data_IF_336586642670
#
_entry.id   IF_336586642670
#
_cell.length_a   1.000
_cell.length_b   1.000
_cell.length_c   1.000
_cell.angle_alpha   90.00
_cell.angle_beta   90.00
_cell.angle_gamma   90.00
#
_symmetry.space_group_name_H-M   'P 1'
#
loop_
_entity.id
_entity.type
_entity.pdbx_description
1 polymer ?
#
# COMPACT_ATOMS: atom_id res chain seq x y z
N UNK A 1 24.58 9.89 11.77
CA UNK A 1 25.39 11.00 10.97
C UNK A 1 25.92 10.73 9.65
N UNK A 2 27.10 10.07 9.36
CA UNK A 2 27.64 10.07 7.94
C UNK A 2 27.47 8.37 7.16
N UNK A 3 26.55 7.92 8.03
CA UNK A 3 25.70 6.35 7.45
C UNK A 3 24.16 6.77 6.56
N UNK A 4 23.46 7.78 7.58
CA UNK A 4 22.76 8.63 7.40
C UNK A 4 22.81 9.54 6.10
N UNK A 5 23.58 10.11 6.03
CA UNK A 5 24.09 11.20 4.71
C UNK A 5 24.16 10.29 3.01
N UNK A 6 24.99 8.96 3.17
CA UNK A 6 25.23 8.05 2.41
C UNK A 6 23.91 7.40 1.89
N UNK A 7 23.27 7.09 2.73
CA UNK A 7 22.09 6.85 2.05
C UNK A 7 21.18 7.33 1.92
N UNK A 8 21.33 8.60 2.52
CA UNK A 8 20.00 9.72 1.61
C UNK A 8 21.08 9.69 0.48
N UNK A 9 21.99 9.96 0.03
CA UNK A 9 22.65 10.14 -1.36
C UNK A 9 22.17 9.09 -2.61
N UNK A 10 22.10 8.28 -1.88
CA UNK A 10 21.71 6.68 -2.54
C UNK A 10 20.12 6.74 -2.68
N UNK A 11 20.01 6.90 -2.06
CA UNK A 11 18.07 7.05 -2.45
C UNK A 11 18.32 8.03 -3.59
N UNK A 12 19.04 9.31 -3.72
CA UNK A 12 19.12 10.11 -4.49
C UNK A 12 19.64 9.95 -6.11
N UNK A 13 20.97 9.34 -6.25
CA UNK A 13 20.86 8.65 -6.99
C UNK A 13 20.29 7.20 -7.83
N UNK A 14 19.30 6.67 -6.69
CA UNK A 14 18.20 5.73 -7.66
C UNK A 14 17.28 6.75 -8.18
N UNK A 15 17.18 7.71 -7.65
CA UNK A 15 16.05 8.59 -8.26
C UNK A 15 16.16 9.43 -9.58
N UNK A 16 17.79 9.95 -9.52
CA UNK A 16 18.38 10.58 -10.36
C UNK A 16 18.61 9.69 -11.68
N UNK A 17 18.53 8.11 -11.63
CA UNK A 17 19.10 6.86 -12.62
C UNK A 17 20.38 7.23 -12.95
N UNK A 18 20.91 7.08 -11.82
CA UNK A 18 22.20 7.62 -11.37
C UNK A 18 23.08 6.39 -10.56
N UNK A 19 22.58 5.85 -10.05
CA UNK A 19 23.07 4.63 -8.85
C UNK A 19 23.91 3.43 -10.15
N UNK A 20 24.48 3.16 -9.39
CA UNK A 20 25.43 1.51 -10.27
C UNK A 20 24.12 0.61 -10.57
N UNK A 21 24.89 0.11 -11.41
CA UNK A 21 23.62 -0.50 -12.27
C UNK A 21 25.03 -2.39 -12.37
N UNK A 22 23.82 -3.25 -12.60
CA UNK A 22 24.36 -4.38 -13.35
C UNK A 22 24.57 -4.71 -14.84
N UNK A 23 25.57 -4.82 -14.99
CA UNK A 23 25.91 -5.45 -16.76
C UNK A 23 24.72 -6.57 -16.70
N UNK A 24 23.51 -6.18 -16.93
CA UNK A 24 22.51 -7.39 -17.74
C UNK A 24 23.05 -7.33 -19.34
N UNK A 25 23.90 -8.75 -19.43
CA UNK A 25 23.86 -8.84 -21.25
C UNK A 25 22.20 -9.41 -21.70
N UNK A 26 20.78 -8.92 -21.88
CA UNK A 26 19.70 -9.06 -21.68
C UNK A 26 18.95 -7.81 -22.68
N UNK A 27 19.43 -8.39 -23.91
CA UNK A 27 18.70 -7.71 -25.16
C UNK A 27 17.23 -7.79 -25.03
N UNK A 28 16.52 -7.11 -24.13
CA UNK A 28 14.78 -7.52 -24.60
C UNK A 28 14.12 -6.47 -23.91
N UNK A 29 13.10 -5.96 -24.51
CA UNK A 29 12.33 -4.95 -24.77
C UNK A 29 11.59 -4.35 -23.53
N UNK A 30 12.53 -4.57 -22.14
CA UNK A 30 11.98 -4.71 -20.77
C UNK A 30 12.35 -2.86 -20.37
N UNK A 31 11.29 -2.19 -19.90
CA UNK A 31 11.91 -0.77 -19.33
C UNK A 31 12.44 -0.84 -17.66
N UNK A 32 13.75 0.09 -17.74
CA UNK A 32 14.27 -0.07 -16.80
C UNK A 32 15.48 -0.51 -16.19
N UNK A 33 16.39 -0.09 -15.62
CA UNK A 33 17.92 -0.75 -15.16
C UNK A 33 17.72 -1.48 -13.77
N UNK A 34 18.50 -2.32 -13.83
CA UNK A 34 18.96 -3.42 -12.48
C UNK A 34 20.03 -2.44 -11.62
N UNK A 35 19.62 -1.67 -10.94
CA UNK A 35 20.41 -1.11 -9.91
C UNK A 35 20.94 -1.55 -8.55
N UNK A 36 22.34 -1.96 -8.51
CA UNK A 36 23.24 -2.62 -7.08
C UNK A 36 22.69 -2.19 -6.03
N UNK A 37 21.95 -3.40 -4.91
CA UNK A 37 21.66 -2.93 -3.61
C UNK A 37 22.65 -3.62 -2.88
N UNK A 38 22.93 -2.96 -1.54
CA UNK A 38 23.61 -3.66 -0.51
C UNK A 38 22.96 -4.83 -0.11
N UNK A 39 23.42 -5.99 0.15
CA UNK A 39 22.92 -7.06 1.37
C UNK A 39 22.81 -6.68 2.49
N UNK A 40 22.93 -5.53 2.75
CA UNK A 40 22.57 -5.34 4.35
C UNK A 40 20.74 -5.12 4.00
N UNK A 41 20.65 -4.62 2.84
CA UNK A 41 18.90 -3.85 2.81
C UNK A 41 18.24 -5.45 2.26
N UNK A 42 18.55 -6.53 1.53
CA UNK A 42 18.32 -7.58 1.15
C UNK A 42 17.90 -8.73 2.50
N UNK A 43 16.95 -8.85 2.26
CA UNK A 43 15.38 -10.01 3.04
C UNK A 43 15.88 -11.15 2.09
N UNK A 44 16.70 -12.54 2.45
CA UNK A 44 17.45 -13.52 1.90
C UNK A 44 16.24 -14.28 0.77
N UNK A 45 15.80 -15.16 0.23
CA UNK A 45 14.51 -15.83 -0.10
C UNK A 45 14.70 -16.86 0.43
N UNK A 46 12.76 -16.80 0.56
CA UNK A 46 12.39 -17.92 1.53
C UNK A 46 11.19 -18.20 1.33
N UNK A 47 11.07 -19.59 1.40
CA UNK A 47 9.31 -20.17 1.36
C UNK A 47 8.93 -19.94 2.02
N UNK A 48 8.55 -18.72 3.25
CA UNK A 48 7.81 -18.08 3.62
C UNK A 48 7.90 -16.51 3.69
N UNK A 49 7.56 -16.09 2.30
CA UNK A 49 8.17 -14.45 2.53
C UNK A 49 7.02 -13.35 3.38
N UNK A 50 5.78 -13.89 3.60
CA UNK A 50 4.99 -12.93 4.45
C UNK A 50 5.64 -13.08 5.86
N UNK A 51 5.86 -14.08 6.70
CA UNK A 51 7.06 -14.18 7.61
C UNK A 51 7.76 -13.26 7.61
N UNK A 52 8.86 -13.22 6.99
CA UNK A 52 10.17 -12.78 6.97
C UNK A 52 10.21 -11.26 6.22
N UNK A 53 9.12 -10.67 5.95
CA UNK A 53 8.15 -9.56 5.81
C UNK A 53 7.84 -9.21 6.68
N UNK A 54 7.42 -9.55 7.85
CA UNK A 54 6.63 -9.21 9.05
C UNK A 54 7.34 -8.92 9.84
N UNK A 55 8.54 -9.87 9.93
CA UNK A 55 9.45 -9.76 11.31
C UNK A 55 10.41 -8.21 10.89
N UNK A 56 10.89 -8.00 9.31
CA UNK A 56 11.75 -7.22 9.25
C UNK A 56 10.87 -5.86 9.45
N UNK A 57 9.68 -5.42 9.25
CA UNK A 57 8.67 -4.46 9.19
C UNK A 57 7.67 -4.25 10.56
N UNK A 58 7.89 -5.16 11.56
CA UNK A 58 7.42 -4.96 12.29
C UNK A 58 7.93 -6.65 13.69
N UNK A 59 9.54 -5.87 13.89
CA UNK A 59 10.09 -6.79 15.12
C UNK A 59 9.27 -6.19 16.31
N UNK A 60 8.93 -7.91 17.12
CA UNK A 60 8.72 -7.54 18.56
C UNK A 60 7.03 -7.19 17.83
N UNK A 61 6.26 -7.83 17.37
CA UNK A 61 4.99 -7.64 16.91
C UNK A 61 4.20 -7.73 18.07
N UNK A 62 4.21 -9.24 18.68
CA UNK A 62 3.00 -9.86 19.86
C UNK A 62 3.20 -8.64 21.02
N UNK A 63 4.65 -8.13 21.24
CA UNK A 63 4.72 -7.53 22.93
C UNK A 63 3.63 -5.76 22.02
N UNK A 64 4.06 -5.39 20.49
CA UNK A 64 4.45 -3.76 20.29
C UNK A 64 2.82 -3.53 19.68
N UNK A 65 1.90 -5.12 19.47
CA UNK A 65 0.35 -4.75 18.20
C UNK A 65 -0.31 -4.01 18.72
N UNK A 66 -0.29 -3.28 20.02
CA UNK A 66 -1.25 -1.87 20.65
C UNK A 66 -0.48 -1.33 20.84
N UNK A 67 0.34 -0.80 20.58
CA UNK A 67 1.50 0.30 20.91
C UNK A 67 1.40 1.49 19.28
N UNK A 68 0.50 2.19 19.68
CA UNK A 68 -0.07 3.16 18.52
C UNK A 68 1.27 4.00 17.77
N UNK A 69 2.62 4.21 18.45
CA UNK A 69 3.72 4.73 18.21
C UNK A 69 4.74 3.70 16.95
N UNK A 70 4.37 2.68 17.92
CA UNK A 70 5.37 1.33 16.72
C UNK A 70 4.03 0.79 15.77
N UNK A 71 3.34 0.99 15.68
CA UNK A 71 2.71 0.96 14.79
C UNK A 71 2.64 1.53 13.32
N UNK A 72 2.48 3.14 13.43
CA UNK A 72 2.49 4.57 12.79
C UNK A 72 3.74 4.42 12.10
N UNK A 73 4.53 3.99 12.46
CA UNK A 73 6.33 4.45 12.16
C UNK A 73 6.89 2.93 11.09
N UNK A 74 5.61 2.27 11.14
CA UNK A 74 5.91 1.20 10.29
C UNK A 74 4.86 0.57 9.30
N UNK A 75 5.42 0.02 8.26
CA UNK A 75 5.11 -0.64 7.02
C UNK A 75 5.13 -1.12 5.83
N UNK A 76 4.77 -2.36 5.78
CA UNK A 76 5.28 -3.11 4.43
C UNK A 76 4.22 -2.41 3.49
N UNK A 77 5.50 -2.29 2.46
CA UNK A 77 5.21 -1.41 0.84
C UNK A 77 5.31 -2.68 -0.20
N UNK A 78 4.71 -2.43 -1.19
CA UNK A 78 4.31 -3.22 -2.31
C UNK A 78 3.78 -2.32 -3.55
N UNK A 79 4.53 -2.72 -4.90
CA UNK A 79 3.92 -1.97 -6.12
C UNK A 79 2.37 -1.93 -6.05
N UNK A 80 1.88 -2.89 -6.28
CA UNK A 80 0.65 -2.90 -6.84
C UNK A 80 -0.30 -3.85 -5.36
N UNK A 81 -1.88 -3.26 -5.79
CA UNK A 81 -2.45 -3.50 -4.92
C UNK A 81 -2.87 -5.05 -4.58
N UNK A 82 -2.45 -6.04 -5.89
CA UNK A 82 -3.41 -7.13 -5.71
C UNK A 82 -3.11 -8.62 -5.37
N UNK A 83 -2.08 -8.56 -4.14
CA UNK A 83 -1.77 -8.95 -3.12
C UNK A 83 -1.52 -8.64 -1.79
N UNK A 84 -1.64 -7.31 -1.80
CA UNK A 84 -1.55 -6.47 0.05
C UNK A 84 -2.50 -6.86 0.92
N UNK A 85 -3.52 -7.68 0.28
CA UNK A 85 -4.66 -8.20 1.31
C UNK A 85 -4.23 -9.56 1.81
N UNK A 86 -3.35 -10.51 1.31
CA UNK A 86 -2.96 -12.11 1.72
C UNK A 86 -2.30 -11.32 3.21
N UNK A 87 -1.13 -10.47 2.79
CA UNK A 87 -0.01 -9.58 3.87
C UNK A 87 -0.53 -9.49 5.02
N UNK A 88 -1.66 -8.61 4.65
CA UNK A 88 -2.99 -8.06 5.58
C UNK A 88 -3.35 -9.20 6.73
N UNK A 89 -3.88 -9.97 6.09
CA UNK A 89 -4.50 -11.29 6.58
C UNK A 89 -3.60 -12.16 7.67
N UNK A 90 -2.31 -12.21 7.04
CA UNK A 90 -1.10 -12.53 7.53
C UNK A 90 -1.32 -11.91 9.23
N UNK A 91 -0.73 -11.12 8.71
CA UNK A 91 -0.42 -9.95 10.40
C UNK A 91 -1.95 -10.31 11.38
N UNK A 92 -2.93 -9.81 10.53
CA UNK A 92 -4.06 -9.73 11.35
C UNK A 92 -4.01 -11.05 12.10
N UNK A 93 -3.85 -12.58 11.88
CA UNK A 93 -3.43 -13.79 12.11
C UNK A 93 -2.66 -13.71 13.87
N UNK A 94 -1.78 -12.98 13.27
CA UNK A 94 -0.63 -12.74 14.48
C UNK A 94 -1.54 -11.97 16.14
N UNK A 95 -2.58 -11.38 15.75
CA UNK A 95 -2.76 -10.14 16.72
C UNK A 95 -3.46 -11.14 17.48
N UNK A 96 -3.40 -11.20 19.31
CA UNK A 96 -3.76 -12.19 20.48
C UNK A 96 -5.31 -11.07 20.63
N UNK A 97 -6.05 -10.49 19.66
CA UNK A 97 -7.48 -10.59 20.23
C UNK A 97 -8.58 -11.01 19.20
N UNK A 98 -9.85 -10.80 19.97
CA UNK A 98 -10.61 -11.94 19.47
C UNK A 98 -11.27 -11.07 18.13
N UNK A 99 -11.53 -11.68 16.65
CA UNK A 99 -11.95 -11.01 15.91
C UNK A 99 -13.24 -11.17 15.65
N UNK A 100 -13.70 -10.40 15.19
CA UNK A 100 -14.83 -9.97 14.18
C UNK A 100 -14.80 -9.36 12.83
N UNK A 101 -15.65 -10.77 12.03
CA UNK A 101 -15.55 -10.93 10.96
C UNK A 101 -17.41 -9.98 10.46
N UNK A 102 -17.36 -9.11 9.09
CA UNK A 102 -18.30 -8.42 9.21
C UNK A 102 -18.24 -8.60 7.21
N UNK A 103 -19.70 -9.07 7.11
CA UNK A 103 -19.92 -9.77 5.85
C UNK A 103 -20.40 -8.25 4.96
N UNK A 104 -20.63 -7.41 3.79
CA UNK A 104 -21.18 -6.27 2.79
C UNK A 104 -22.41 -7.16 2.70
N UNK A 105 -23.20 -5.93 2.22
CA UNK A 105 -24.24 -6.18 1.17
C UNK A 105 -23.88 -5.43 0.08
N UNK A 106 -24.20 -6.41 -1.04
CA UNK A 106 -23.79 -6.08 -1.86
C UNK A 106 -24.89 -6.21 -3.27
N UNK A 107 -24.88 -5.01 -4.03
CA UNK A 107 -26.09 -4.87 -5.10
C UNK A 107 -25.75 -4.40 -6.49
N UNK A 108 -27.05 -4.08 -7.49
CA UNK A 108 -26.23 -3.17 -8.30
C UNK A 108 -27.45 -2.97 -8.48
N UNK A 109 -27.26 -1.18 -8.73
CA UNK A 109 -28.30 -0.31 -9.31
C UNK A 109 -28.99 -0.28 -10.22
N UNK A 110 -30.12 -0.34 -10.20
CA UNK A 110 -31.26 -0.45 -11.34
C UNK A 110 -31.14 0.56 -12.09
N UNK A 111 -30.65 1.10 -13.48
CA UNK A 111 -30.25 2.06 -14.46
C UNK A 111 -31.79 2.37 -14.78
N UNK A 112 -32.20 3.57 -14.74
CA UNK A 112 -33.57 3.99 -14.90
C UNK A 112 -34.49 3.65 -16.48
N UNK A 113 -33.71 2.80 -17.27
CA UNK A 113 -34.08 2.02 -18.45
C UNK A 113 -34.98 0.85 -17.75
N UNK A 114 -36.66 0.68 -18.16
CA UNK A 114 -37.27 -0.34 -17.56
C UNK A 114 -36.94 -1.27 -18.40
N UNK A 115 -36.00 -1.76 -19.46
CA UNK A 115 -36.38 -2.75 -20.12
C UNK A 115 -35.42 -4.59 -19.90
N UNK A 116 -34.53 -4.29 -18.80
CA UNK A 116 -34.27 -5.70 -18.55
C UNK A 116 -33.81 -5.60 -16.81
N UNK A 117 -34.23 -6.18 -15.98
CA UNK A 117 -34.16 -6.49 -14.75
C UNK A 117 -32.81 -6.85 -14.59
N UNK A 118 -31.28 -6.19 -14.55
CA UNK A 118 -30.13 -6.81 -14.29
C UNK A 118 -30.00 -7.70 -13.22
N UNK A 119 -30.98 -7.28 -12.08
CA UNK A 119 -30.57 -7.89 -11.09
C UNK A 119 -30.98 -9.39 -10.59
N UNK A 120 -32.07 -10.10 -11.40
CA UNK A 120 -31.91 -11.33 -11.97
C UNK A 120 -30.60 -11.74 -12.30
N UNK A 121 -29.37 -11.51 -13.53
CA UNK A 121 -28.74 -12.14 -13.92
C UNK A 121 -27.79 -12.48 -13.13
N UNK A 122 -27.13 -11.61 -12.44
CA UNK A 122 -26.19 -11.58 -11.61
C UNK A 122 -26.53 -12.36 -9.88
N UNK A 123 -25.50 -13.46 -9.80
CA UNK A 123 -25.85 -14.28 -8.37
C UNK A 123 -25.22 -13.63 -7.28
N UNK A 124 -25.40 -13.17 -6.09
CA UNK A 124 -24.71 -12.33 -4.71
C UNK A 124 -23.86 -12.73 -4.78
N UNK A 125 -23.17 -14.58 -4.79
CA UNK A 125 -21.85 -15.06 -4.71
C UNK A 125 -20.82 -14.42 -5.82
N UNK A 126 -21.54 -14.39 -7.24
CA UNK A 126 -20.66 -13.77 -7.82
C UNK A 126 -20.49 -11.77 -7.47
N UNK A 127 -21.26 -11.34 -6.85
CA UNK A 127 -21.45 -9.82 -6.82
C UNK A 127 -20.40 -9.72 -5.59
N UNK A 128 -20.04 -10.83 -4.59
CA UNK A 128 -19.66 -10.97 -3.04
C UNK A 128 -18.07 -11.28 -3.48
N UNK A 129 -17.88 -11.85 -4.73
CA UNK A 129 -16.75 -12.17 -5.60
C UNK A 129 -15.62 -11.01 -5.96
N UNK A 130 -16.37 -9.67 -6.22
CA UNK A 130 -15.90 -8.66 -7.05
C UNK A 130 -15.02 -8.01 -6.07
N UNK A 131 -13.92 -7.51 -6.54
CA UNK A 131 -12.78 -6.88 -5.55
C UNK A 131 -12.34 -6.03 -6.37
N UNK A 132 -12.37 -4.34 -5.89
CA UNK A 132 -12.26 -3.29 -6.34
C UNK A 132 -11.28 -2.47 -5.48
N UNK A 133 -9.89 -1.58 -5.96
CA UNK A 133 -9.04 -0.72 -5.35
C UNK A 133 -9.59 0.25 -4.51
N UNK A 134 -10.71 0.49 -4.96
CA UNK A 134 -11.39 1.62 -3.68
C UNK A 134 -12.57 1.26 -3.10
N UNK A 135 -12.48 -0.62 -2.74
CA UNK A 135 -13.67 -0.76 -2.05
C UNK A 135 -13.02 -1.79 -1.16
N UNK A 136 -13.91 -1.84 0.02
CA UNK A 136 -13.88 -2.35 0.73
C UNK A 136 -14.15 -4.16 0.44
N UNK A 137 -13.21 -5.56 0.78
CA UNK A 137 -13.85 -6.62 0.26
C UNK A 137 -15.29 -7.08 0.93
N UNK A 138 -15.50 -8.41 0.20
CA UNK A 138 -17.08 -8.32 0.42
C UNK A 138 -16.73 -8.93 2.53
N UNK A 139 -15.69 -9.81 2.96
CA UNK A 139 -15.37 -10.10 4.07
C UNK A 139 -14.49 -9.10 4.54
N UNK A 140 -14.92 -8.46 5.37
CA UNK A 140 -13.80 -7.74 6.61
C UNK A 140 -13.65 -7.81 8.02
N UNK A 141 -12.64 -8.67 8.23
CA UNK A 141 -12.07 -9.11 9.72
C UNK A 141 -11.23 -7.93 9.95
N UNK A 142 -11.82 -7.77 11.60
CA UNK A 142 -10.91 -6.81 12.59
C UNK A 142 -10.79 -7.44 13.73
N UNK A 143 -9.50 -6.74 14.21
CA UNK A 143 -9.01 -7.23 15.68
C UNK A 143 -9.07 -5.82 16.02
N UNK A 144 -9.35 -5.60 17.68
CA UNK A 144 -8.85 -4.69 18.42
C UNK A 144 -7.06 -4.63 18.17
N UNK A 145 -6.86 -3.47 18.27
CA UNK A 145 -5.51 -3.14 18.32
C UNK A 145 -4.88 -3.10 16.98
N UNK A 146 -5.38 -3.64 15.52
CA UNK A 146 -5.10 -3.65 14.10
C UNK A 146 -5.15 -2.44 13.73
N UNK A 147 -3.77 -1.70 12.83
CA UNK A 147 -4.21 -0.41 12.12
C UNK A 147 -5.62 -1.00 11.29
N UNK A 148 -5.64 0.12 10.30
CA UNK A 148 -6.74 0.29 9.36
C UNK A 148 -6.43 1.42 8.94
N UNK A 149 -7.05 1.99 7.64
CA UNK A 149 -6.66 3.13 6.45
C UNK A 149 -8.32 3.56 6.15
N UNK A 150 -8.56 4.72 6.07
CA UNK A 150 -9.71 4.90 5.48
C UNK A 150 -9.85 5.18 3.80
N UNK A 151 -10.50 4.36 3.65
CA UNK A 151 -10.44 4.69 2.13
C UNK A 151 -11.84 5.49 1.14
N UNK A 152 -12.27 6.57 2.09
CA UNK A 152 -13.17 7.25 1.37
C UNK A 152 -13.00 8.70 1.96
N UNK A 153 -13.04 9.88 1.46
CA UNK A 153 -13.32 11.25 2.09
C UNK A 153 -14.77 11.51 3.36
N UNK A 154 -14.89 11.46 4.06
CA UNK A 154 -16.06 11.81 4.69
C UNK A 154 -16.13 12.72 5.56
N UNK A 155 -14.94 13.53 6.06
CA UNK A 155 -15.22 14.96 6.96
C UNK A 155 -13.17 14.73 6.93
N UNK A 156 -12.89 15.65 6.21
CA UNK A 156 -11.39 16.04 6.13
C UNK A 156 -11.23 17.51 7.19
N UNK A 157 -12.14 17.94 7.44
CA UNK A 157 -11.65 18.87 8.67
C UNK A 157 -11.38 18.25 9.68
N UNK A 158 -11.94 16.92 10.31
CA UNK A 158 -12.07 16.11 11.37
C UNK A 158 -11.01 14.99 10.84
N UNK A 159 -9.98 15.11 10.01
CA UNK A 159 -8.92 14.02 9.74
C UNK A 159 -9.98 12.69 8.83
N UNK A 160 -10.38 12.44 8.13
CA UNK A 160 -11.21 11.38 7.92
C UNK A 160 -11.44 11.84 6.40
N UNK A 161 -10.48 11.24 5.82
CA UNK A 161 -9.93 11.28 4.64
C UNK A 161 -9.37 9.79 4.34
N UNK A 162 -9.18 10.17 3.15
CA UNK A 162 -8.79 8.76 2.02
C UNK A 162 -7.08 8.46 2.56
N UNK A 163 -6.91 7.47 2.92
CA UNK A 163 -5.61 7.24 3.63
C UNK A 163 -5.58 7.35 4.82
N UNK A 164 -6.01 8.06 5.95
CA UNK A 164 -6.01 8.06 7.18
C UNK A 164 -5.75 6.92 7.62
N UNK A 165 -4.67 6.95 8.57
CA UNK A 165 -4.30 5.47 9.64
C UNK A 165 -4.92 5.71 10.79
N UNK A 166 -5.78 4.90 11.21
CA UNK A 166 -6.17 4.40 12.04
C UNK A 166 -6.13 3.16 12.91
N UNK A 167 -6.17 2.92 14.20
CA UNK A 167 -6.33 1.88 14.83
C UNK A 167 -7.32 1.66 15.73
N UNK A 168 -7.63 0.52 15.59
CA UNK A 168 -8.91 -0.59 15.96
C UNK A 168 -9.08 -0.31 17.74
N UNK A 169 -9.77 0.47 17.92
CA UNK A 169 -10.17 0.41 19.84
C UNK A 169 -10.96 -0.34 19.99
N UNK A 170 -12.65 -0.66 19.14
CA UNK A 170 -13.08 -1.60 19.42
C UNK A 170 -14.06 -2.17 18.41
N UNK A 171 -14.33 -2.89 18.51
CA UNK A 171 -15.45 -3.98 17.32
C UNK A 171 -16.89 -3.99 18.00
N UNK A 172 -17.56 -3.16 17.10
CA UNK A 172 -19.25 -3.08 17.58
C UNK A 172 -20.10 -3.86 16.53
N UNK A 173 -21.25 -3.96 16.99
CA UNK A 173 -22.04 -5.27 15.99
C UNK A 173 -22.29 -3.77 14.47
N UNK A 174 -22.52 -3.03 14.95
CA UNK A 174 -23.25 -1.77 13.89
C UNK A 174 -22.18 -0.57 13.69
N UNK A 175 -21.22 -0.39 14.75
CA UNK A 175 -20.03 1.13 14.76
C UNK A 175 -18.93 0.35 14.97
N UNK A 176 -17.83 0.46 14.48
CA UNK A 176 -16.57 0.00 14.97
C UNK A 176 -15.83 1.63 15.23
N UNK A 177 -15.40 1.73 16.42
CA UNK A 177 -14.18 2.66 17.13
C UNK A 177 -13.04 2.71 16.78
N UNK A 178 -12.54 3.82 16.15
CA UNK A 178 -10.94 4.10 16.05
C UNK A 178 -10.10 5.14 16.43
N UNK A 179 -8.98 4.87 16.55
CA UNK A 179 -8.40 6.46 16.92
C UNK A 179 -7.33 6.57 16.61
N UNK A 180 -7.83 7.74 15.42
CA UNK A 180 -6.43 8.26 14.15
C UNK A 180 -4.90 8.49 14.94
N UNK A 181 -3.98 8.03 14.19
CA UNK A 181 -2.67 7.60 14.31
C UNK A 181 -1.82 8.36 13.80
N UNK A 182 -2.00 9.59 12.67
CA UNK A 182 -1.57 10.12 11.88
C UNK A 182 -2.47 11.21 11.55
N UNK A 183 -1.49 12.36 10.95
CA UNK A 183 -2.19 14.23 10.95
C UNK A 183 -2.37 14.86 12.25
N UNK A 184 -3.38 15.65 11.72
CA UNK A 184 -3.52 17.11 12.90
C UNK A 184 -4.61 16.56 13.62
N UNK A 185 -5.07 15.42 13.85
CA UNK A 185 -6.37 15.15 14.59
C UNK A 185 -5.69 13.62 15.37
N UNK A 186 -4.46 13.30 15.83
CA UNK A 186 -3.83 12.41 16.29
C UNK A 186 -4.66 11.90 17.74
N UNK A 187 -4.72 11.24 18.34
CA UNK A 187 -5.29 10.45 19.20
C UNK A 187 -6.89 10.85 19.79
N UNK A 188 -7.05 11.19 18.32
CA UNK A 188 -8.58 11.59 18.19
C UNK A 188 -9.74 10.05 18.45
N UNK A 189 -10.62 9.97 19.12
CA UNK A 189 -11.28 8.46 18.89
C UNK A 189 -12.54 8.82 17.92
N UNK A 190 -12.60 7.80 16.83
CA UNK A 190 -13.55 8.38 15.97
C UNK A 190 -14.72 6.86 15.78
N UNK A 191 -16.25 6.96 15.60
CA UNK A 191 -17.14 5.97 15.35
C UNK A 191 -17.33 5.94 13.55
N UNK A 192 -16.92 4.43 13.32
CA UNK A 192 -17.23 4.42 11.95
C UNK A 192 -18.37 3.65 11.80
N UNK A 193 -19.08 3.98 10.57
CA UNK A 193 -20.83 3.77 10.70
C UNK A 193 -20.29 2.94 9.21
N UNK A 194 -21.14 1.59 8.97
CA UNK A 194 -21.40 1.03 7.38
C UNK A 194 -21.56 2.14 6.24
N UNK A 195 -21.21 2.12 5.24
CA UNK A 195 -22.10 3.15 4.16
C UNK A 195 -21.99 2.07 2.78
N UNK A 196 -22.82 3.17 2.12
CA UNK A 196 -22.73 2.57 0.91
C UNK A 196 -21.59 3.13 -0.20
N UNK A 197 -21.02 2.20 -0.46
CA UNK A 197 -19.54 2.54 -1.57
C UNK A 197 -19.60 2.15 -3.15
N UNK A 198 -19.87 3.14 -4.21
CA UNK A 198 -19.48 2.32 -5.35
C UNK A 198 -18.18 2.66 -5.58
N UNK A 199 -17.66 1.31 -7.16
CA UNK A 199 -16.59 1.98 -7.81
C UNK A 199 -16.56 3.32 -8.10
N UNK A 200 -15.35 4.07 -8.35
CA UNK A 200 -14.71 4.83 -9.05
C UNK A 200 -15.22 4.87 -10.58
N UNK A 201 -14.19 3.47 -10.66
CA UNK A 201 -14.22 3.35 -12.31
C UNK A 201 -14.50 1.58 -12.28
N UNK A 202 -15.53 1.23 -13.27
CA UNK A 202 -16.17 0.14 -13.62
C UNK A 202 -16.30 -0.37 -15.14
N UNK A 203 -15.64 -1.64 -15.00
CA UNK A 203 -15.41 -1.68 -16.81
C UNK A 203 -16.98 -2.73 -16.97
N UNK A 204 -17.37 -2.63 -15.91
CA UNK A 204 -19.02 -3.72 -15.66
C UNK A 204 -20.08 -2.83 -16.44
N UNK A 205 -21.18 -3.61 -17.09
CA UNK A 205 -22.05 -3.07 -17.87
C UNK A 205 -23.13 -2.65 -16.55
N UNK A 206 -22.87 -2.28 -15.13
CA UNK A 206 -24.00 -2.24 -14.26
C UNK A 206 -22.96 -1.45 -13.33
N UNK A 207 -23.89 -0.89 -12.12
CA UNK A 207 -23.26 -0.08 -11.50
C UNK A 207 -23.66 -0.43 -10.15
N UNK A 208 -22.13 -1.17 -9.80
CA UNK A 208 -22.02 -1.95 -8.60
C UNK A 208 -22.40 -0.99 -6.94
N UNK A 209 -23.34 -1.73 -6.19
CA UNK A 209 -23.10 -0.89 -4.83
C UNK A 209 -22.70 -1.89 -3.74
N UNK A 210 -21.77 -1.69 -2.25
CA UNK A 210 -21.39 -2.73 -1.81
C UNK A 210 -21.70 -1.94 -0.55
N UNK A 211 -22.31 -2.25 0.47
CA UNK A 211 -22.20 -1.66 1.78
C UNK A 211 -21.58 -2.19 2.84
N UNK A 212 -20.46 -1.48 3.24
CA UNK A 212 -19.79 -2.00 4.24
C UNK A 212 -19.11 -1.00 5.13
N UNK A 213 -18.05 -1.29 5.80
CA UNK A 213 -17.03 0.03 6.53
C UNK A 213 -16.32 0.84 5.84
N UNK A 214 -16.35 1.81 5.51
CA UNK A 214 -15.31 2.10 4.36
C UNK A 214 -13.66 2.36 4.91
N UNK A 215 -12.93 1.16 5.64
CA UNK A 215 -12.16 1.07 6.32
C UNK A 215 -11.37 -0.47 5.61
N UNK A 216 -9.80 -0.75 5.64
CA UNK A 216 -9.20 -1.26 5.27
C UNK A 216 -8.00 -2.00 5.86
N UNK A 217 -7.45 -3.04 6.56
CA UNK A 217 -6.35 -3.52 6.94
C UNK A 217 -4.96 -2.55 6.26
N UNK A 218 -4.55 -1.81 7.69
CA UNK A 218 -3.18 -1.38 6.89
C UNK A 218 -1.83 -1.74 8.00
N UNK A 219 -1.32 -2.84 7.79
CA UNK A 219 0.35 -3.70 8.40
C UNK A 219 0.95 -3.17 6.42
N UNK A 220 0.16 -3.48 5.26
CA UNK A 220 0.65 -3.36 4.71
C UNK A 220 -0.02 -2.14 3.56
N UNK A 221 0.64 -1.94 2.80
CA UNK A 221 0.21 -0.49 1.84
C UNK A 221 0.99 -0.85 0.28
N UNK A 222 0.56 0.33 -0.96
CA UNK A 222 1.11 0.37 -1.87
C UNK A 222 2.05 1.20 -1.73
N UNK A 223 2.91 1.25 -2.41
CA UNK A 223 3.92 2.24 -2.72
C UNK A 223 3.51 4.06 -2.74
N UNK A 224 2.33 3.94 -3.20
CA UNK A 224 1.57 4.69 -3.76
C UNK A 224 0.75 5.48 -2.46
N UNK A 225 0.07 4.60 -2.22
CA UNK A 225 -0.61 4.91 -0.82
C UNK A 225 0.53 5.92 0.38
N UNK A 226 1.61 5.13 0.36
CA UNK A 226 2.57 5.55 1.36
C UNK A 226 2.87 7.34 1.26
N UNK A 227 2.91 7.58 -0.05
CA UNK A 227 3.36 8.90 -0.41
C UNK A 227 3.36 10.16 0.42
N UNK A 228 4.30 10.44 0.98
CA UNK A 228 4.20 11.78 1.54
C UNK A 228 4.32 11.20 3.35
N UNK A 229 4.60 9.57 3.87
CA UNK A 229 4.69 9.37 4.98
C UNK A 229 5.81 8.87 5.45
N UNK A 230 6.47 9.75 6.47
CA UNK A 230 7.53 9.26 6.81
C UNK A 230 7.75 7.76 7.99
N UNK A 231 8.25 6.35 7.84
CA UNK A 231 8.41 5.71 8.21
C UNK A 231 9.74 5.16 9.07
N UNK A 232 9.83 5.07 10.19
CA UNK A 232 11.09 4.51 10.89
C UNK A 232 11.48 3.07 10.64
N UNK A 233 10.59 2.18 9.89
CA UNK A 233 10.94 0.95 9.56
C UNK A 233 10.13 0.19 8.43
N UNK A 234 10.42 0.04 7.06
CA UNK A 234 9.95 -0.52 6.06
C UNK A 234 10.31 -1.31 5.62
N UNK A 235 9.60 -2.92 5.50
CA UNK A 235 10.13 -3.65 4.22
C UNK A 235 9.31 -3.72 2.99
N UNK A 236 9.95 -3.22 2.18
CA UNK A 236 9.84 -3.20 0.45
C UNK A 236 9.57 -4.76 -0.16
N UNK A 237 8.50 -5.32 -0.55
CA UNK A 237 8.07 -6.75 -1.19
C UNK A 237 8.02 -6.52 -2.89
N UNK A 238 8.57 -6.78 -3.47
CA UNK A 238 9.15 -6.93 -4.75
C UNK A 238 8.38 -8.38 -5.59
N UNK A 239 7.31 -8.95 -5.25
CA UNK A 239 7.07 -10.10 -5.98
C UNK A 239 7.24 -9.97 -7.57
N UNK A 240 7.17 -8.77 -8.14
CA UNK A 240 7.48 -8.66 -9.79
C UNK A 240 7.89 -6.98 -9.24
N UNK A 241 8.79 -6.85 -10.18
CA UNK A 241 9.71 -5.36 -10.19
C UNK A 241 8.78 -4.16 -10.89
N UNK A 242 8.75 -3.37 -10.21
CA UNK A 242 8.39 -1.52 -10.17
C UNK A 242 8.17 -1.86 -11.02
N UNK A 243 6.91 -0.60 -11.80
CA UNK A 243 6.75 -0.63 -13.34
C UNK A 243 6.02 0.87 -13.63
N UNK A 244 6.77 1.65 -12.64
CA UNK A 244 6.38 2.96 -13.29
C UNK A 244 7.49 3.89 -12.47
N UNK A 245 7.73 5.13 -13.15
CA UNK A 245 9.23 6.11 -13.04
C UNK A 245 9.22 6.25 -11.48
N UNK A 246 10.13 6.32 -11.15
CA UNK A 246 10.54 6.61 -9.53
C UNK A 246 9.50 5.82 -8.67
N UNK A 247 9.33 4.65 -8.79
CA UNK A 247 8.36 4.17 -8.03
C UNK A 247 9.24 3.54 -6.53
N UNK A 248 10.41 3.37 -7.39
CA UNK A 248 10.96 2.55 -6.04
C UNK A 248 12.12 3.91 -5.55
N UNK A 249 12.18 4.66 -6.09
CA UNK A 249 12.37 5.77 -5.12
C UNK A 249 11.53 6.10 -4.21
N UNK A 250 10.12 6.38 -4.93
CA UNK A 250 9.20 6.82 -3.58
C UNK A 250 9.26 6.08 -2.56
N UNK A 251 9.30 4.65 -2.83
CA UNK A 251 9.49 3.59 -1.73
C UNK A 251 10.53 4.08 -0.60
N UNK A 252 11.64 4.00 -1.05
CA UNK A 252 13.21 4.05 -0.20
C UNK A 252 13.19 5.15 0.14
N UNK A 253 12.56 6.79 0.02
CA UNK A 253 12.54 7.98 0.57
C UNK A 253 11.33 7.63 1.52
N UNK A 254 10.80 6.28 1.89
CA UNK A 254 9.78 6.47 3.33
C UNK A 254 10.34 6.39 4.20
N UNK A 255 11.57 5.92 4.63
CA UNK A 255 12.73 5.31 5.68
C UNK A 255 13.54 6.27 5.70
N UNK A 256 14.28 7.07 7.19
CA UNK A 256 15.04 7.96 7.21
C UNK A 256 16.52 7.32 7.48
N UNK A 257 16.62 6.45 8.12
CA UNK A 257 17.66 5.53 8.39
C UNK A 257 17.97 4.25 7.47
N UNK A 258 19.37 3.46 6.80
CA UNK A 258 19.73 2.29 6.01
C UNK A 258 18.65 1.05 7.37
N UNK A 259 18.74 1.20 8.29
CA UNK A 259 18.45 0.46 9.74
C UNK A 259 16.98 -0.19 9.46
N UNK A 260 16.38 0.92 8.82
CA UNK A 260 14.99 0.82 8.56
C UNK A 260 14.55 0.26 7.40
N UNK A 261 15.21 0.04 6.58
CA UNK A 261 15.08 -0.15 4.88
C UNK A 261 15.43 -1.66 4.69
N UNK A 262 14.31 -2.48 4.48
CA UNK A 262 14.18 -4.13 4.18
C UNK A 262 13.45 -4.23 2.89
N UNK A 263 14.52 -5.61 1.94
CA UNK A 263 13.76 -5.51 0.34
C UNK A 263 13.87 -6.59 0.18
N UNK A 264 12.67 -7.28 0.07
CA UNK A 264 12.90 -8.43 -0.43
C UNK A 264 11.99 -8.75 -1.71
N UNK A 265 13.02 -9.00 -2.54
CA UNK A 265 12.66 -9.33 -4.19
C UNK A 265 12.45 -10.72 -4.64
N UNK A 266 11.80 -11.03 -5.43
CA UNK A 266 11.06 -12.34 -5.62
C UNK A 266 10.64 -12.61 -7.56
N UNK A 267 11.27 -11.10 -7.64
CA UNK A 267 10.95 -10.70 -9.29
C UNK A 267 12.07 -11.85 -10.12
N UNK A 268 11.01 -11.82 -11.17
CA UNK A 268 11.52 -12.81 -12.27
C UNK A 268 12.91 -12.62 -12.94
N UNK A 269 13.23 -11.08 -12.44
CA UNK A 269 14.47 -10.74 -13.05
C UNK A 269 15.45 -10.77 -12.20
N UNK A 270 15.15 -11.14 -11.53
CA UNK A 270 16.70 -11.27 -10.55
C UNK A 270 17.52 -12.73 -10.70
N UNK A 271 18.16 -12.99 -11.81
CA UNK A 271 19.01 -13.65 -11.87
C UNK A 271 19.99 -14.09 -10.46
N UNK A 272 19.98 -13.31 -9.24
CA UNK A 272 20.56 -13.23 -8.55
C UNK A 272 20.93 -12.64 -7.58
N UNK A 273 21.04 -12.44 -6.21
CA UNK A 273 20.77 -11.65 -4.58
C UNK A 273 21.32 -9.84 -4.80
N UNK A 274 21.55 -9.83 -5.99
CA UNK A 274 22.76 -8.47 -5.98
C UNK A 274 21.98 -7.27 -7.21
N UNK A 275 20.78 -6.95 -7.13
CA UNK A 275 20.20 -5.82 -7.49
C UNK A 275 18.43 -5.84 -7.64
N UNK A 276 17.64 -4.81 -7.67
CA UNK A 276 16.45 -4.29 -7.94
C UNK A 276 16.02 -3.63 -9.18
N UNK A 277 15.13 -3.75 -9.99
CA UNK A 277 14.32 -3.31 -10.76
C UNK A 277 14.52 -1.49 -10.51
N UNK A 278 14.83 -0.58 -11.42
CA UNK A 278 14.54 0.87 -11.25
C UNK A 278 13.95 1.46 -12.66
N UNK A 279 12.84 2.11 -12.60
CA UNK A 279 12.27 2.82 -13.90
C UNK A 279 12.58 4.56 -13.45
N UNK A 280 13.30 5.05 -14.39
CA UNK A 280 13.81 6.35 -14.22
C UNK A 280 13.86 6.76 -15.77
N UNK A 281 13.18 7.58 -16.25
CA UNK A 281 12.92 8.07 -17.66
C UNK A 281 13.67 9.59 -17.66
N UNK A 282 14.85 9.91 -17.97
CA UNK A 282 15.73 10.30 -17.79
C UNK A 282 15.34 11.65 -19.08
N UNK A 283 14.16 11.90 -19.91
CA UNK A 283 14.00 12.52 -20.94
C UNK A 283 13.29 13.99 -19.41
N UNK A 284 12.68 13.26 -18.76
CA UNK A 284 11.80 14.16 -17.24
C UNK A 284 12.66 15.20 -17.45
N UNK A 285 13.90 14.88 -17.37
CA UNK A 285 15.04 15.94 -16.84
C UNK A 285 15.34 16.73 -17.72
N UNK A 286 15.44 16.83 -18.94
CA UNK A 286 15.47 17.64 -20.07
C UNK A 286 14.41 19.16 -19.87
N UNK A 287 15.29 19.88 -19.26
CA UNK A 287 14.56 21.12 -19.37
C UNK A 287 14.30 21.75 -17.88
N UNK A 288 14.34 20.99 -16.86
CA UNK A 288 13.93 21.54 -15.95
C UNK A 288 15.20 21.83 -15.01
N UNK A 289 15.60 23.38 -14.87
CA UNK A 289 16.72 24.10 -13.94
C UNK A 289 16.80 24.31 -12.30
N UNK A 290 15.87 23.49 -12.02
CA UNK A 290 15.85 23.06 -10.34
C UNK A 290 15.53 22.46 -10.21
N UNK A 291 16.03 21.08 -9.60
CA UNK A 291 16.22 19.94 -8.78
C UNK A 291 15.03 19.80 -7.75
N UNK A 292 14.46 21.22 -7.20
CA UNK A 292 13.40 21.31 -6.66
C UNK A 292 12.09 20.40 -7.02
N UNK A 293 11.87 20.83 -8.46
CA UNK A 293 10.80 20.79 -8.99
C UNK A 293 10.45 19.33 -9.44
N UNK A 294 11.77 18.50 -9.46
CA UNK A 294 11.63 16.98 -9.27
C UNK A 294 11.09 16.45 -8.21
N UNK A 295 11.35 16.78 -7.31
CA UNK A 295 10.39 15.84 -6.35
C UNK A 295 9.23 15.91 -6.28
N UNK A 296 8.76 17.26 -6.68
CA UNK A 296 7.14 17.56 -7.01
C UNK A 296 6.97 16.77 -8.18
N UNK A 297 7.59 16.86 -9.70
CA UNK A 297 7.38 16.33 -10.58
C UNK A 297 6.86 14.33 -10.47
N UNK A 298 8.12 13.41 -9.83
CA UNK A 298 7.69 12.23 -9.20
C UNK A 298 6.73 12.35 -8.38
N UNK A 299 6.27 12.89 -7.42
CA UNK A 299 4.97 13.04 -6.60
C UNK A 299 4.03 12.74 -7.46
N UNK A 300 4.05 13.26 -8.79
CA UNK A 300 2.80 13.99 -9.51
C UNK A 300 2.61 12.67 -10.43
N UNK A 301 3.62 12.23 -11.06
CA UNK A 301 3.58 11.17 -12.14
C UNK A 301 3.09 9.88 -11.51
N UNK A 302 3.90 9.23 -10.25
CA UNK A 302 3.32 8.26 -9.10
C UNK A 302 2.00 8.26 -9.40
N UNK A 303 1.27 9.59 -9.03
CA UNK A 303 -0.19 9.58 -8.50
C UNK A 303 -1.22 10.07 -9.99
N UNK A 304 -0.68 10.42 -11.20
CA UNK A 304 -1.48 10.23 -12.52
C UNK A 304 -1.31 8.55 -13.28
N UNK A 305 -0.27 8.28 -13.22
CA UNK A 305 -0.28 6.18 -13.56
C UNK A 305 -1.49 5.39 -12.73
N UNK A 306 -1.41 6.05 -11.53
CA UNK A 306 -2.62 5.11 -10.74
C UNK A 306 -3.84 4.73 -11.30
N UNK A 307 -4.42 5.81 -12.10
CA UNK A 307 -5.66 6.12 -12.71
C UNK A 307 -6.07 5.05 -13.76
N UNK A 308 -4.63 4.65 -15.00
CA UNK A 308 -4.69 3.26 -15.68
C UNK A 308 -4.27 2.11 -15.60
N UNK A 309 -3.68 1.67 -14.52
CA UNK A 309 -3.16 0.41 -13.91
C UNK A 309 -4.07 -0.13 -12.91
N UNK A 310 -4.74 0.79 -12.10
CA UNK A 310 -5.38 0.28 -10.68
C UNK A 310 -6.81 -0.70 -11.03
#
# INVERSE_FOLDING_TARGET
KKEEREFAKWILEVGDGTADTILSHTSSNEEGEQIVVDQRFMIPSTDKPHEALAAAAYPDFLHNYRNKKYLTERAVLRPTNSTVHELNAYMLSQVPSQAKEYLSSDSVELEATPEDDWSSHYTQEYLNSLEFSGLPNHRLCLKVGSPVMMLRNLNQAYGLCNGTRMIVSRVGDRIVEVEIMTGTQVGKTVLIPRIQLSPLDTVHPFTFCRRQYPLRLCYAMTINKSQGQSLKQAALYLPRSVFTHGQLYVALSRVTSPEGLKILDDSSDSDGTDGVRNIVYKEIFQGLCDRKVYIQVIFLICQSHTDCFD
#
